data_IF_430530769203
#
_entry.id   IF_430530769203
#
_cell.length_a   1.000
_cell.length_b   1.000
_cell.length_c   1.000
_cell.angle_alpha   90.00
_cell.angle_beta   90.00
_cell.angle_gamma   90.00
#
_symmetry.space_group_name_H-M   'P 1'
#
loop_
_entity.id
_entity.type
_entity.pdbx_description
1 polymer ?
#
# COMPACT_ATOMS: atom_id res chain seq x y z
N UNK A 1 22.78 31.15 65.76
CA UNK A 1 22.99 32.65 64.96
C UNK A 1 22.26 32.60 64.07
N UNK A 2 21.41 33.53 63.77
CA UNK A 2 20.51 33.99 62.14
C UNK A 2 19.61 32.40 61.55
N UNK A 3 18.39 32.54 62.03
CA UNK A 3 17.04 32.73 61.66
C UNK A 3 16.90 33.81 60.25
N UNK A 4 16.37 33.42 59.70
CA UNK A 4 15.82 33.81 58.51
C UNK A 4 14.56 33.31 57.67
N UNK A 5 13.02 33.56 58.07
CA UNK A 5 12.21 33.71 58.11
C UNK A 5 12.01 34.48 56.73
N UNK A 6 11.40 33.27 55.46
CA UNK A 6 10.98 33.89 54.03
C UNK A 6 9.28 33.93 53.95
N UNK A 7 8.94 35.20 53.90
CA UNK A 7 7.52 35.43 54.00
C UNK A 7 6.56 34.57 52.63
N UNK A 8 5.44 33.66 53.36
CA UNK A 8 4.49 33.84 52.25
C UNK A 8 3.71 34.74 51.72
N UNK A 9 3.69 35.04 50.58
CA UNK A 9 3.07 36.03 49.93
C UNK A 9 1.62 34.96 48.70
N UNK A 10 0.56 35.58 49.59
CA UNK A 10 -0.50 35.89 49.19
C UNK A 10 -0.65 36.10 47.69
N UNK A 11 -0.96 35.94 46.77
CA UNK A 11 -1.74 36.34 45.35
C UNK A 11 -2.96 35.79 45.66
N UNK A 12 -4.04 36.58 45.91
CA UNK A 12 -5.31 36.88 45.30
C UNK A 12 -5.87 36.47 44.24
N UNK A 13 -6.85 35.88 44.20
CA UNK A 13 -7.77 35.19 43.27
C UNK A 13 -8.19 36.98 42.25
N UNK A 14 -7.95 36.79 40.68
CA UNK A 14 -8.82 37.30 40.06
C UNK A 14 -9.25 36.15 38.81
N UNK A 15 -10.88 36.03 39.14
CA UNK A 15 -11.26 35.16 38.74
C UNK A 15 -11.88 36.07 36.91
N UNK A 16 -11.28 35.68 35.98
CA UNK A 16 -11.96 36.51 34.79
C UNK A 16 -12.44 34.95 34.25
N UNK A 17 -13.92 35.30 34.77
CA UNK A 17 -14.68 34.87 33.98
C UNK A 17 -14.85 35.35 31.98
N UNK A 18 -14.06 33.96 31.48
CA UNK A 18 -13.69 33.28 30.19
C UNK A 18 -15.79 32.90 30.20
N UNK A 19 -16.37 33.86 29.62
CA UNK A 19 -17.04 34.07 28.90
C UNK A 19 -16.88 32.56 27.56
N UNK A 20 -17.97 31.35 27.79
CA UNK A 20 -18.02 30.67 26.56
C UNK A 20 -18.06 31.44 25.88
N UNK A 21 -17.27 31.96 24.36
CA UNK A 21 -17.25 32.22 22.70
C UNK A 21 -16.50 31.38 22.60
N UNK A 22 -16.74 30.25 21.76
CA UNK A 22 -16.22 29.03 21.56
C UNK A 22 -15.69 29.76 20.11
N UNK A 23 -14.94 30.50 19.58
CA UNK A 23 -14.38 30.98 18.27
C UNK A 23 -14.78 29.71 17.00
N UNK A 24 -15.71 29.11 16.87
CA UNK A 24 -16.24 28.51 15.76
C UNK A 24 -15.10 29.36 14.65
N UNK A 25 -13.65 28.80 14.49
CA UNK A 25 -13.06 29.32 13.47
C UNK A 25 -13.55 28.67 11.75
N UNK A 26 -13.89 30.04 11.57
CA UNK A 26 -14.78 29.43 10.06
C UNK A 26 -13.72 28.51 9.30
N UNK A 27 -14.02 27.07 8.74
CA UNK A 27 -13.29 26.10 7.79
C UNK A 27 -13.02 26.98 6.37
N UNK A 28 -12.97 28.44 6.40
CA UNK A 28 -13.42 29.36 5.02
C UNK A 28 -12.21 28.82 4.37
N UNK A 29 -10.64 29.08 5.11
CA UNK A 29 -9.71 29.61 4.56
C UNK A 29 -8.56 28.25 4.24
N UNK A 30 -9.24 27.04 4.73
CA UNK A 30 -8.46 25.42 4.29
C UNK A 30 -7.97 25.34 2.84
N UNK A 31 -7.14 25.29 2.03
CA UNK A 31 -7.20 24.80 0.63
C UNK A 31 -7.29 23.85 0.87
N UNK A 32 -8.21 23.76 -1.00
CA UNK A 32 -8.45 22.27 -1.85
C UNK A 32 -7.65 22.19 -2.48
N UNK A 33 -6.41 20.79 -2.17
CA UNK A 33 -5.27 20.11 -2.94
C UNK A 33 -5.94 20.27 -4.54
N UNK A 34 -4.41 21.14 -5.35
CA UNK A 34 -5.12 20.23 -6.92
C UNK A 34 -4.34 18.86 -7.04
N UNK A 35 -4.29 17.90 -8.09
CA UNK A 35 -3.64 17.03 -8.55
C UNK A 35 -1.92 16.97 -8.73
N UNK A 36 -1.64 18.47 -9.20
CA UNK A 36 -0.73 19.31 -9.35
C UNK A 36 0.49 19.15 -7.73
N UNK A 37 -0.35 20.04 -7.41
CA UNK A 37 0.29 20.09 -5.86
C UNK A 37 0.58 18.75 -5.20
N UNK A 38 -0.67 17.69 -4.92
CA UNK A 38 0.07 16.43 -4.80
C UNK A 38 0.82 15.41 -5.44
N UNK A 39 0.92 15.44 -6.39
CA UNK A 39 2.44 15.05 -7.68
C UNK A 39 3.40 15.71 -7.01
N UNK A 40 3.47 17.12 -6.71
CA UNK A 40 4.35 17.82 -6.16
C UNK A 40 5.19 17.47 -4.88
N UNK A 41 4.22 17.19 -3.92
CA UNK A 41 4.41 16.49 -2.20
C UNK A 41 5.13 15.47 -2.53
N UNK A 42 4.22 14.73 -3.64
CA UNK A 42 4.51 12.83 -3.78
C UNK A 42 5.98 12.78 -4.55
N UNK A 43 6.59 13.89 -4.95
CA UNK A 43 7.89 13.78 -5.99
C UNK A 43 8.97 12.76 -5.14
N UNK A 44 9.24 12.72 -4.22
CA UNK A 44 10.40 12.49 -3.12
C UNK A 44 10.16 11.00 -3.08
N UNK A 45 9.04 10.45 -3.49
CA UNK A 45 8.49 9.09 -3.44
C UNK A 45 8.59 8.65 -4.65
N UNK A 46 8.36 9.20 -6.25
CA UNK A 46 8.77 8.43 -7.20
C UNK A 46 9.86 8.40 -7.64
N UNK A 47 10.39 7.46 -6.94
CA UNK A 47 11.68 6.11 -7.62
C UNK A 47 11.66 5.43 -7.85
N UNK A 48 12.23 3.94 -8.85
CA UNK A 48 12.11 2.88 -9.51
C UNK A 48 12.73 2.03 -8.49
N UNK A 49 13.18 2.58 -7.01
CA UNK A 49 13.39 1.66 -5.84
C UNK A 49 12.93 1.54 -4.73
N UNK A 50 11.45 1.82 -5.12
CA UNK A 50 10.18 1.43 -4.26
C UNK A 50 9.30 0.48 -5.01
N UNK A 51 8.68 -0.92 -4.70
CA UNK A 51 7.71 -1.58 -4.62
C UNK A 51 6.39 -1.17 -3.91
N UNK A 52 4.98 -0.79 -4.55
CA UNK A 52 4.28 -0.56 -3.91
C UNK A 52 3.27 -1.45 -3.47
N UNK A 53 2.60 -1.22 -1.95
CA UNK A 53 2.34 -2.07 -1.45
C UNK A 53 0.64 -1.00 -0.88
N UNK A 54 -0.25 -2.28 -1.37
CA UNK A 54 -2.05 -1.67 -0.84
C UNK A 54 -2.37 -2.99 -0.12
N UNK A 55 -3.43 -2.22 0.48
CA UNK A 55 -4.22 -2.95 0.96
C UNK A 55 -6.15 -3.10 1.33
N UNK A 56 -6.71 -4.34 1.54
CA UNK A 56 -8.28 -3.80 1.32
C UNK A 56 -8.65 -4.07 3.43
N UNK A 57 -8.89 -3.23 3.60
CA UNK A 57 -9.73 -2.73 5.09
C UNK A 57 -8.92 -2.41 5.63
N UNK A 58 -9.17 -2.01 7.70
CA UNK A 58 -8.58 -1.52 8.29
C UNK A 58 -7.14 -3.04 9.19
N UNK A 59 -7.98 -4.08 8.85
CA UNK A 59 -7.40 -4.95 8.74
C UNK A 59 -5.91 -5.54 8.59
N UNK A 60 -6.30 -5.15 6.94
CA UNK A 60 -4.68 -5.40 6.69
C UNK A 60 -3.81 -4.66 6.08
N UNK A 61 -4.35 -3.19 7.26
CA UNK A 61 -3.38 -2.27 6.55
C UNK A 61 -2.21 -2.48 7.89
N UNK A 62 -2.65 -2.88 9.41
CA UNK A 62 -1.27 -2.68 9.79
C UNK A 62 -0.17 -3.62 9.81
N UNK A 63 -1.10 -5.01 8.97
CA UNK A 63 -0.41 -6.39 8.24
C UNK A 63 0.69 -5.86 7.19
N UNK A 64 0.22 -4.62 6.28
CA UNK A 64 1.17 -4.49 5.40
C UNK A 64 2.20 -3.02 5.82
N UNK A 65 1.99 -2.66 6.32
CA UNK A 65 2.89 -1.03 7.02
C UNK A 65 3.94 -2.40 7.69
N UNK A 66 3.48 -3.07 8.44
CA UNK A 66 4.34 -3.77 9.47
C UNK A 66 5.28 -4.64 8.17
N UNK A 67 5.07 -5.16 7.23
CA UNK A 67 5.39 -6.16 6.15
C UNK A 67 6.53 -4.76 5.78
N UNK A 68 5.69 -4.40 4.93
CA UNK A 68 6.83 -2.71 4.71
C UNK A 68 7.72 -2.71 4.99
N UNK A 69 7.72 -2.21 6.84
CA UNK A 69 8.84 -2.33 7.64
C UNK A 69 9.77 -2.99 8.06
N UNK A 70 9.25 -4.47 7.66
CA UNK A 70 10.19 -5.49 7.82
C UNK A 70 10.89 -5.86 6.82
N UNK A 71 10.71 -5.50 5.27
CA UNK A 71 11.01 -5.72 4.29
C UNK A 71 12.48 -4.35 3.72
N UNK A 72 12.29 -3.18 4.54
CA UNK A 72 13.23 -1.66 4.83
C UNK A 72 12.88 -1.18 3.16
N UNK A 73 13.70 -0.67 2.72
CA UNK A 73 13.66 0.59 2.09
C UNK A 73 13.19 0.12 0.95
N UNK A 74 12.80 -0.71 0.17
CA UNK A 74 12.42 -1.10 -0.83
C UNK A 74 10.68 -1.53 -1.28
N UNK A 75 10.01 -0.89 0.37
CA UNK A 75 8.50 -1.71 -0.02
C UNK A 75 7.63 0.03 0.64
N UNK A 76 7.04 0.29 -0.24
CA UNK A 76 6.50 1.29 0.58
C UNK A 76 4.59 1.44 0.58
N UNK A 77 3.87 1.83 1.45
CA UNK A 77 2.53 1.60 1.85
C UNK A 77 2.13 3.42 0.86
N UNK A 78 0.68 3.86 0.87
CA UNK A 78 0.25 5.12 1.08
C UNK A 78 1.12 6.00 2.43
N UNK A 79 1.00 5.40 3.55
CA UNK A 79 1.39 6.04 4.96
C UNK A 79 2.89 6.20 5.06
N UNK A 80 3.86 5.75 4.27
CA UNK A 80 5.19 6.41 4.08
C UNK A 80 4.92 7.53 3.21
N UNK A 81 4.49 8.03 2.81
CA UNK A 81 4.34 9.05 1.64
C UNK A 81 4.03 10.52 2.39
N UNK A 82 3.06 10.37 3.26
CA UNK A 82 2.77 11.43 4.25
C UNK A 82 2.29 11.29 5.92
N UNK A 83 2.87 11.67 6.82
CA UNK A 83 1.92 11.83 8.05
C UNK A 83 1.34 12.73 8.16
N UNK A 84 1.33 13.78 7.27
CA UNK A 84 0.31 14.83 7.51
C UNK A 84 -1.00 14.47 7.02
N UNK A 85 -1.23 13.50 6.17
CA UNK A 85 -2.68 12.87 5.46
C UNK A 85 -3.20 12.67 6.30
N UNK A 86 -2.87 11.95 7.98
CA UNK A 86 -3.86 11.78 8.65
C UNK A 86 -4.06 13.01 9.72
N UNK A 87 -3.83 14.44 9.25
CA UNK A 87 -4.33 15.76 9.43
C UNK A 87 -5.69 16.06 8.65
N UNK A 88 -6.98 15.90 9.16
CA UNK A 88 -7.53 16.18 8.77
C UNK A 88 -8.31 17.86 9.02
N UNK A 89 -7.27 18.59 9.60
CA UNK A 89 -7.81 19.72 10.31
C UNK A 89 -6.73 20.42 8.95
N UNK A 90 -6.00 20.03 8.03
CA UNK A 90 -5.04 21.08 7.47
C UNK A 90 -5.71 20.93 5.55
N UNK A 91 -7.25 20.81 5.52
CA UNK A 91 -8.16 20.54 4.25
C UNK A 91 -9.41 20.76 4.41
N UNK A 92 -9.93 21.75 3.72
CA UNK A 92 -11.10 22.00 3.10
C UNK A 92 -12.26 20.84 3.16
N UNK A 93 -11.81 19.80 2.21
CA UNK A 93 -12.18 18.39 1.59
C UNK A 93 -11.62 17.69 2.19
N UNK A 94 -11.08 17.32 3.28
CA UNK A 94 -10.40 15.76 3.32
C UNK A 94 -10.20 14.67 2.83
N UNK A 95 -11.65 14.44 2.49
CA UNK A 95 -11.88 13.19 1.60
C UNK A 95 -11.47 13.41 -0.13
N UNK A 96 -11.57 14.79 -0.67
CA UNK A 96 -11.20 15.04 -2.26
C UNK A 96 -9.31 15.11 -2.13
N UNK A 97 -8.77 15.50 -0.77
CA UNK A 97 -7.70 15.31 -0.67
C UNK A 97 -7.00 13.78 -0.09
N UNK A 98 -7.67 12.97 0.21
CA UNK A 98 -7.04 11.97 0.44
C UNK A 98 -7.39 11.13 -0.77
N UNK A 99 -8.63 11.30 -1.95
CA UNK A 99 -8.59 10.59 -2.69
C UNK A 99 -7.84 11.19 -4.05
N UNK A 100 -7.29 12.27 -3.92
CA UNK A 100 -6.11 12.67 -5.11
C UNK A 100 -4.48 12.05 -4.66
N UNK A 101 -4.29 11.99 -3.26
CA UNK A 101 -3.63 11.12 -3.05
C UNK A 101 -3.44 9.83 -3.12
N UNK A 102 -4.33 9.20 -2.80
CA UNK A 102 -4.32 7.63 -3.12
C UNK A 102 -4.13 7.20 -4.81
N UNK A 103 -4.96 8.21 -5.68
CA UNK A 103 -4.88 8.74 -6.92
C UNK A 103 -3.23 8.81 -7.61
N UNK A 104 -2.55 9.69 -7.07
CA UNK A 104 -0.97 10.13 -7.36
C UNK A 104 -0.07 9.11 -6.85
N UNK A 105 -0.30 8.15 -5.75
CA UNK A 105 0.46 6.80 -5.17
C UNK A 105 0.03 5.94 -6.09
N UNK A 106 -1.08 5.69 -6.83
CA UNK A 106 -1.17 4.56 -7.46
C UNK A 106 -0.76 4.61 -8.64
N UNK A 107 -0.62 6.31 -9.07
CA UNK A 107 -0.43 6.41 -10.60
C UNK A 107 1.38 6.13 -10.75
N UNK A 108 2.17 6.02 -9.33
CA UNK A 108 3.24 5.89 -9.43
C UNK A 108 3.84 4.66 -9.57
N UNK A 109 2.82 3.58 -9.26
CA UNK A 109 3.05 2.31 -8.76
C UNK A 109 3.69 1.81 -10.46
N UNK A 110 5.21 0.66 -10.33
CA UNK A 110 5.89 0.40 -11.21
C UNK A 110 6.81 -0.73 -10.25
N UNK A 111 7.07 -1.40 -11.36
CA UNK A 111 7.99 -3.11 -10.90
C UNK A 111 6.66 -3.93 -10.76
N UNK A 112 6.69 -4.23 -9.37
CA UNK A 112 5.81 -5.15 -8.86
C UNK A 112 4.72 -4.50 -7.59
N UNK A 113 3.43 -4.49 -7.63
CA UNK A 113 2.57 -4.57 -6.80
C UNK A 113 2.16 -5.16 -5.84
N UNK A 114 1.55 -5.01 -4.82
CA UNK A 114 1.69 -5.88 -3.66
C UNK A 114 0.09 -5.44 -2.86
N UNK A 115 -0.88 -6.68 -2.79
CA UNK A 115 -2.19 -6.41 -2.10
C UNK A 115 -2.47 -7.03 -1.06
N UNK A 116 -2.35 -6.44 0.03
CA UNK A 116 -2.77 -7.46 0.89
C UNK A 116 -4.45 -7.66 1.60
N UNK A 117 -4.55 -8.60 2.15
CA UNK A 117 -6.08 -8.96 2.46
C UNK A 117 -6.26 -10.00 3.44
N UNK A 118 -7.20 -9.81 3.79
CA UNK A 118 -7.75 -10.90 5.26
C UNK A 118 -8.04 -12.10 4.77
N UNK A 119 -9.13 -12.04 3.48
CA UNK A 119 -9.90 -13.66 3.13
C UNK A 119 -9.24 -14.33 2.44
N UNK A 120 -9.15 -16.02 2.78
CA UNK A 120 -8.16 -16.57 2.06
C UNK A 120 -9.07 -16.93 0.64
N UNK A 121 -10.85 -16.59 0.78
CA UNK A 121 -11.63 -17.36 -0.23
C UNK A 121 -11.40 -16.65 -1.88
N UNK A 122 -11.53 -15.49 -1.75
CA UNK A 122 -12.18 -14.42 -2.99
C UNK A 122 -11.53 -12.73 -2.53
N UNK A 123 -11.04 -12.18 -3.59
CA UNK A 123 -10.77 -10.25 -3.21
C UNK A 123 -12.44 -9.97 -2.65
N UNK A 124 -12.51 -9.56 -1.61
CA UNK A 124 -14.24 -9.34 -1.41
C UNK A 124 -14.10 -7.83 -2.44
N UNK A 125 -15.00 -8.15 -3.03
CA UNK A 125 -15.62 -7.08 -4.12
C UNK A 125 -16.48 -6.03 -3.13
N UNK A 126 -15.70 -5.55 -2.22
CA UNK A 126 -17.00 -4.47 -1.86
C UNK A 126 -16.31 -3.19 -2.28
N UNK A 127 -17.22 -2.30 -1.96
CA UNK A 127 -16.81 -1.35 -2.50
C UNK A 127 -15.41 -0.31 -1.23
N UNK A 128 -14.79 -1.10 -1.67
CA UNK A 128 -13.47 -0.31 -1.04
C UNK A 128 -12.64 0.42 -1.72
N UNK A 129 -11.74 1.54 -1.53
CA UNK A 129 -10.75 2.47 -2.26
C UNK A 129 -10.23 1.57 -3.20
N UNK A 130 -9.23 0.36 -3.20
CA UNK A 130 -9.07 -0.22 -4.04
C UNK A 130 -9.58 -0.81 -5.43
N UNK A 131 -11.14 -0.98 -5.35
CA UNK A 131 -12.03 -1.27 -6.00
C UNK A 131 -12.19 -0.19 -6.90
N UNK A 132 -12.50 1.01 -6.13
CA UNK A 132 -12.76 2.58 -6.48
C UNK A 132 -12.13 3.28 -7.33
N UNK A 133 -10.70 2.92 -7.06
CA UNK A 133 -9.72 4.22 -7.44
C UNK A 133 -8.26 3.20 -8.03
N UNK A 134 -7.98 2.39 -6.96
CA UNK A 134 -6.26 1.68 -7.31
C UNK A 134 -6.43 0.80 -7.81
N UNK A 135 -7.03 -0.13 -7.99
CA UNK A 135 -7.64 -1.20 -9.22
C UNK A 135 -7.91 -0.65 -10.85
N UNK A 136 -8.39 -0.05 -11.18
CA UNK A 136 -8.58 0.57 -12.38
C UNK A 136 -7.42 1.37 -12.77
N UNK A 137 -6.58 1.94 -11.99
CA UNK A 137 -5.65 2.85 -12.33
C UNK A 137 -4.75 1.59 -12.87
N UNK A 138 -4.41 0.94 -11.59
CA UNK A 138 -3.26 0.04 -11.75
C UNK A 138 -3.51 -1.51 -12.91
N UNK A 139 -4.49 -1.26 -13.56
CA UNK A 139 -5.10 -2.32 -14.45
C UNK A 139 -4.92 -1.47 -16.04
N UNK A 140 -5.16 -0.03 -15.74
CA UNK A 140 -4.39 0.56 -16.78
C UNK A 140 -2.58 0.60 -17.44
N UNK A 141 -2.15 1.07 -16.29
CA UNK A 141 -0.87 1.13 -15.97
C UNK A 141 -0.29 -0.24 -16.06
N UNK A 142 -0.89 -1.77 -16.45
CA UNK A 142 -0.67 -2.87 -16.35
C UNK A 142 -0.54 -3.45 -17.81
N UNK A 143 -0.68 -2.86 -18.82
CA UNK A 143 -0.91 -3.19 -19.99
C UNK A 143 -0.08 -2.24 -21.50
N UNK A 144 1.11 -2.74 -22.05
CA UNK A 144 1.71 -2.31 -22.99
C UNK A 144 2.73 -2.39 -23.55
N UNK A 145 3.39 -1.82 -24.42
CA UNK A 145 4.75 -1.06 -24.31
C UNK A 145 4.85 0.38 -23.76
N UNK A 146 6.11 0.27 -22.95
CA UNK A 146 6.04 1.97 -22.20
C UNK A 146 5.32 1.95 -20.85
N UNK A 147 4.78 0.76 -20.13
CA UNK A 147 4.10 0.28 -18.79
C UNK A 147 4.99 -0.09 -18.09
N UNK A 148 4.61 1.04 -16.73
CA UNK A 148 6.05 0.85 -15.79
C UNK A 148 5.82 -0.34 -14.76
N UNK A 149 4.06 -0.91 -14.28
CA UNK A 149 3.68 -1.94 -13.91
C UNK A 149 3.78 -2.93 -14.40
N UNK A 150 4.78 -3.90 -14.03
CA UNK A 150 5.07 -5.31 -14.37
C UNK A 150 4.13 -6.41 -14.14
N UNK A 151 3.31 -6.80 -12.44
CA UNK A 151 2.47 -7.44 -12.20
C UNK A 151 2.10 -7.23 -10.52
N UNK A 152 0.59 -7.58 -10.39
CA UNK A 152 -0.15 -7.37 -9.47
C UNK A 152 -0.38 -8.71 -8.40
N UNK A 153 0.55 -8.44 -7.61
CA UNK A 153 0.44 -9.58 -6.49
C UNK A 153 -0.36 -9.22 -5.35
N UNK A 154 -1.16 -10.68 -5.30
CA UNK A 154 -1.75 -10.47 -3.97
C UNK A 154 -1.74 -11.22 -2.75
N UNK A 155 -1.50 -11.10 -1.45
CA UNK A 155 -0.96 -11.65 -0.59
C UNK A 155 -1.87 -11.91 0.57
N UNK A 156 -2.18 -12.98 0.83
CA UNK A 156 -2.68 -13.58 2.37
C UNK A 156 -2.64 -12.29 3.57
N UNK A 157 -2.84 -11.57 4.26
CA UNK A 157 -2.57 -10.60 5.01
C UNK A 157 -2.53 -11.94 6.40
N UNK A 158 -2.96 -12.99 6.90
CA UNK A 158 -3.30 -14.46 7.78
C UNK A 158 -1.55 -15.03 7.65
N UNK A 159 -0.85 -15.00 5.97
CA UNK A 159 0.08 -15.29 5.89
C UNK A 159 0.45 -14.62 4.56
N UNK A 160 1.51 -13.82 5.48
CA UNK A 160 1.98 -12.81 4.36
C UNK A 160 2.92 -13.83 3.30
N UNK A 161 3.58 -14.77 3.45
CA UNK A 161 4.10 -15.74 3.28
C UNK A 161 3.90 -16.43 1.37
N UNK A 162 2.41 -16.36 1.73
CA UNK A 162 1.86 -17.14 0.46
C UNK A 162 1.27 -16.25 -0.58
N UNK A 163 1.36 -16.48 -1.61
CA UNK A 163 1.15 -15.46 -2.58
C UNK A 163 -0.13 -16.45 -3.68
N UNK A 164 -1.15 -15.61 -3.15
CA UNK A 164 -2.71 -15.86 -4.14
C UNK A 164 -2.95 -15.95 -5.15
N UNK A 165 -2.78 -15.02 -5.58
CA UNK A 165 -3.04 -14.28 -7.10
C UNK A 165 -1.84 -13.29 -7.46
N UNK A 166 -1.59 -13.47 -9.02
CA UNK A 166 -1.00 -12.35 -10.36
C UNK A 166 -2.02 -12.43 -11.24
N UNK A 167 -2.48 -11.53 -10.55
CA UNK A 167 -3.80 -10.70 -11.65
C UNK A 167 -3.37 -10.58 -12.94
N UNK A 168 -4.17 -11.86 -13.93
CA UNK A 168 -5.94 -12.28 -13.10
C UNK A 168 -5.44 -13.10 -13.14
N UNK A 169 -4.89 -13.95 -12.85
CA UNK A 169 -4.53 -15.97 -12.10
C UNK A 169 -4.85 -15.88 -10.24
N UNK A 170 -6.31 -16.52 -10.73
CA UNK A 170 -6.34 -16.84 -8.97
C UNK A 170 -5.46 -18.05 -8.84
N UNK A 171 -4.15 -18.59 -8.03
CA UNK A 171 -3.17 -19.52 -8.15
C UNK A 171 -4.26 -20.90 -7.44
N UNK A 172 -5.14 -20.08 -6.58
CA UNK A 172 -5.83 -21.45 -5.46
C UNK A 172 -6.42 -21.99 -6.59
N UNK A 173 -7.49 -21.63 -7.92
CA UNK A 173 -8.04 -22.10 -8.47
C UNK A 173 -7.69 -23.41 -9.00
N UNK A 174 -6.40 -23.24 -9.05
CA UNK A 174 -5.30 -25.08 -9.39
C UNK A 174 -4.76 -25.66 -8.29
N UNK A 175 -4.86 -25.63 -7.03
CA UNK A 175 -4.90 -25.83 -6.12
C UNK A 175 -4.42 -27.81 -6.18
N UNK A 176 -5.73 -28.09 -6.41
CA UNK A 176 -6.01 -29.54 -7.26
C UNK A 176 -6.07 -30.17 -8.55
N UNK A 177 -4.99 -29.13 -9.18
CA UNK A 177 -4.95 -29.48 -10.71
C UNK A 177 -3.43 -30.19 -10.79
N UNK A 178 -3.13 -30.89 -9.84
CA UNK A 178 -1.52 -30.58 -10.25
C UNK A 178 -0.76 -29.67 -10.63
N UNK A 179 -0.57 -28.68 -10.20
CA UNK A 179 -0.08 -27.94 -10.44
C UNK A 179 1.31 -27.28 -9.90
N UNK A 180 2.24 -26.77 -10.44
CA UNK A 180 3.54 -26.11 -9.38
C UNK A 180 4.36 -24.88 -10.11
N UNK A 181 4.62 -24.41 -9.29
CA UNK A 181 5.86 -23.22 -9.96
C UNK A 181 6.92 -23.92 -10.29
N UNK A 182 7.66 -23.44 -11.19
CA UNK A 182 9.00 -23.80 -11.77
C UNK A 182 9.70 -22.19 -11.48
N UNK A 183 11.05 -22.86 -11.68
CA UNK A 183 12.17 -21.61 -11.60
C UNK A 183 12.55 -21.23 -9.94
N UNK A 184 13.89 -21.47 -9.98
CA UNK A 184 15.20 -21.17 -8.80
C UNK A 184 15.20 -19.89 -8.74
N UNK A 185 15.05 -18.81 -7.81
CA UNK A 185 15.77 -17.41 -7.61
C UNK A 185 16.89 -17.74 -6.69
N UNK A 186 17.88 -16.71 -7.03
CA UNK A 186 17.49 -15.78 -8.30
C UNK A 186 17.83 -16.20 -9.96
N UNK A 187 18.31 -17.16 -10.15
CA UNK A 187 18.15 -16.73 -11.68
C UNK A 187 17.42 -17.20 -13.01
N UNK A 188 16.33 -17.01 -12.48
CA UNK A 188 15.21 -17.59 -12.83
C UNK A 188 15.27 -17.50 -14.29
N UNK A 189 15.14 -18.31 -15.19
CA UNK A 189 14.43 -18.42 -16.92
C UNK A 189 13.57 -19.16 -17.28
N UNK A 190 12.69 -19.83 -16.58
CA UNK A 190 12.00 -20.96 -16.34
C UNK A 190 11.07 -21.63 -17.50
N UNK A 191 10.87 -23.26 -18.10
CA UNK A 191 9.99 -23.16 -18.88
C UNK A 191 9.19 -24.28 -17.93
N UNK A 192 7.97 -24.64 -18.50
CA UNK A 192 7.32 -25.24 -18.16
C UNK A 192 7.72 -26.69 -18.77
N UNK A 193 7.62 -28.18 -17.83
CA UNK A 193 8.06 -29.21 -18.37
C UNK A 193 7.35 -30.12 -19.14
N UNK A 194 7.63 -30.81 -19.83
CA UNK A 194 7.16 -31.90 -21.15
C UNK A 194 5.11 -32.17 -20.40
N UNK A 195 4.02 -32.41 -21.21
CA UNK A 195 3.13 -32.37 -20.41
C UNK A 195 2.66 -31.56 -19.97
N UNK A 196 3.02 -30.25 -19.54
CA UNK A 196 2.22 -29.02 -18.98
C UNK A 196 2.09 -27.92 -19.91
N UNK A 197 1.25 -27.04 -19.23
CA UNK A 197 0.81 -25.86 -19.92
C UNK A 197 1.42 -24.19 -18.90
N UNK A 198 1.45 -23.48 -19.44
CA UNK A 198 1.83 -22.44 -18.61
C UNK A 198 0.73 -21.80 -18.40
N UNK A 199 0.38 -21.13 -17.15
CA UNK A 199 -0.93 -20.71 -16.14
C UNK A 199 -0.29 -18.91 -16.18
N UNK A 200 0.48 -19.12 -15.57
CA UNK A 200 1.27 -17.16 -15.57
C UNK A 200 2.50 -17.22 -14.89
N UNK A 201 3.20 -15.98 -15.19
CA UNK A 201 4.46 -16.13 -14.82
C UNK A 201 4.95 -15.41 -13.75
N UNK A 202 5.75 -15.10 -12.77
CA UNK A 202 5.88 -13.70 -11.55
C UNK A 202 7.85 -13.52 -11.26
N UNK A 203 8.41 -12.81 -10.63
CA UNK A 203 9.58 -12.72 -9.96
C UNK A 203 9.38 -13.71 -9.07
N UNK A 204 8.20 -14.16 -8.48
CA UNK A 204 8.63 -14.20 -7.25
C UNK A 204 7.79 -15.79 -6.89
N UNK A 205 7.14 -16.26 -7.71
CA UNK A 205 6.19 -17.54 -7.82
C UNK A 205 5.71 -17.91 -6.65
N UNK A 206 5.71 -19.19 -5.74
CA UNK A 206 4.61 -19.44 -4.79
C UNK A 206 5.24 -18.71 -3.16
N UNK A 207 6.39 -17.98 -2.81
CA UNK A 207 6.96 -17.41 -1.94
C UNK A 207 7.35 -15.83 -2.16
N UNK A 208 7.46 -15.15 -1.38
CA UNK A 208 7.33 -13.60 -1.36
C UNK A 208 9.10 -13.41 -1.28
N UNK A 209 9.73 -14.08 -0.95
CA UNK A 209 11.13 -13.58 -0.58
C UNK A 209 11.77 -14.56 -1.49
N UNK A 210 11.23 -15.32 -2.47
CA UNK A 210 12.26 -15.95 -3.39
C UNK A 210 12.18 -15.20 -4.92
N UNK A 211 12.63 -14.17 -5.08
CA UNK A 211 12.38 -12.79 -6.05
C UNK A 211 13.86 -13.37 -6.70
N UNK A 212 13.20 -13.34 -8.25
CA UNK A 212 14.32 -13.30 -9.79
C UNK A 212 14.99 -11.93 -9.78
N UNK A 213 16.07 -12.33 -10.66
CA UNK A 213 16.96 -11.52 -10.63
C UNK A 213 16.60 -11.00 -11.82
N UNK A 214 17.18 -9.32 -12.42
CA UNK A 214 16.85 -8.68 -13.61
C UNK A 214 15.18 -9.40 -14.46
N UNK A 215 15.44 -9.37 -15.29
CA UNK A 215 14.09 -9.99 -16.24
C UNK A 215 13.49 -11.23 -16.20
N UNK A 216 14.38 -12.08 -15.46
CA UNK A 216 13.60 -13.42 -14.90
C UNK A 216 12.69 -13.83 -14.45
N UNK A 217 12.13 -15.26 -14.80
CA UNK A 217 10.31 -15.30 -14.29
C UNK A 217 10.45 -16.74 -13.82
N UNK A 218 9.71 -16.86 -12.83
CA UNK A 218 8.86 -18.15 -12.49
C UNK A 218 8.22 -18.46 -13.25
N UNK A 219 7.52 -20.05 -13.68
CA UNK A 219 6.25 -20.02 -14.30
C UNK A 219 5.50 -21.20 -13.61
N UNK A 220 3.54 -20.77 -13.56
CA UNK A 220 3.36 -22.24 -13.10
C UNK A 220 2.43 -22.40 -14.29
N UNK A 221 3.03 -23.97 -14.43
CA UNK A 221 2.43 -25.01 -15.03
C UNK A 221 1.61 -25.94 -14.32
N UNK A 222 0.14 -26.57 -14.89
CA UNK A 222 -0.95 -27.27 -15.15
C UNK A 222 -0.54 -28.45 -16.29
N UNK A 223 -0.76 -29.53 -15.43
CA UNK A 223 -1.09 -30.72 -16.50
C UNK A 223 -1.93 -30.35 -17.73
N UNK A 224 -1.17 -30.95 -18.82
CA UNK A 224 -2.90 -30.19 -20.26
C UNK A 224 -3.83 -32.05 -19.82
N UNK A 225 -5.15 -30.92 -19.88
CA UNK A 225 -5.99 -31.94 -19.62
C UNK A 225 -5.90 -33.10 -20.64
#
# INVERSE_FOLDING_TARGET
>A
MISSILPVALLALQSASFALGGVIQARGDLPTPTPKEMRERMKEWDSDDYEYVFYLGKESQGVAESWSEDRGLGTMTLWETDRQLKDETLWYDPNKAWRLWNEVFTEQARGTAFVFWTDSGKIPRIDSWFFQIELPILKERAKGPGHDLEELIQINARNVKEIHQILPVDVNDYKDKQCAWHGTAPECDAKCPDGTKKITESKYGDDIDGKCEEEGRKVFCCKKD
#
